data_IF_996668861963
#
_entry.id   IF_996668861963
#
_cell.length_a   1.000
_cell.length_b   1.000
_cell.length_c   1.000
_cell.angle_alpha   90.00
_cell.angle_beta   90.00
_cell.angle_gamma   90.00
#
_symmetry.space_group_name_H-M   'P 1'
#
loop_
_entity.id
_entity.type
_entity.pdbx_description
1 polymer ?
#
# COMPACT_ATOMS: atom_id res chain seq x y z
N UNK A 1 44.49 -3.41 6.92
CA UNK A 1 43.19 -4.69 6.45
C UNK A 1 42.34 -3.51 6.63
N UNK A 2 41.58 -3.56 5.56
CA UNK A 2 40.58 -2.40 5.02
C UNK A 2 39.21 -3.37 4.71
N UNK A 3 38.61 -3.18 5.43
CA UNK A 3 37.44 -3.86 5.18
C UNK A 3 36.55 -3.33 4.32
N UNK A 4 36.22 -3.75 3.10
CA UNK A 4 35.94 -3.13 1.77
C UNK A 4 33.71 -3.36 1.85
N UNK A 5 33.37 -1.94 2.11
CA UNK A 5 32.01 -1.40 1.82
C UNK A 5 31.70 -2.10 0.57
N UNK A 6 30.92 -3.28 1.00
CA UNK A 6 29.68 -3.51 -0.36
C UNK A 6 28.91 -2.45 -0.51
N UNK A 7 28.80 -1.63 -1.59
CA UNK A 7 27.91 -0.88 -2.10
C UNK A 7 26.87 -1.19 -2.61
N UNK A 8 25.63 -1.24 -1.82
CA UNK A 8 24.12 -1.68 -2.35
C UNK A 8 24.05 -1.16 -3.70
N UNK A 9 23.90 -1.96 -4.86
CA UNK A 9 23.76 -1.66 -5.91
C UNK A 9 21.99 -1.12 -5.83
N UNK A 10 22.43 0.39 -6.87
CA UNK A 10 21.10 0.67 -7.18
C UNK A 10 20.51 -0.02 -7.76
N UNK A 11 19.51 -0.89 -7.74
CA UNK A 11 19.10 -1.82 -8.09
C UNK A 11 17.39 -1.01 -9.21
N UNK A 12 18.11 -0.34 -9.99
CA UNK A 12 17.04 0.45 -10.76
C UNK A 12 17.26 -0.71 -11.87
N UNK A 13 16.29 -1.70 -12.35
CA UNK A 13 16.05 -3.46 -13.32
C UNK A 13 16.20 -2.12 -14.61
N UNK A 14 17.08 -2.47 -15.44
CA UNK A 14 17.04 -2.54 -16.68
C UNK A 14 15.59 -2.46 -17.72
N UNK A 15 14.94 -3.76 -17.50
CA UNK A 15 13.91 -3.93 -17.61
C UNK A 15 12.39 -3.05 -17.22
N UNK A 16 12.67 -2.50 -16.42
CA UNK A 16 11.60 -1.30 -16.08
C UNK A 16 11.76 -0.07 -17.14
N UNK A 17 12.60 0.07 -18.00
CA UNK A 17 12.85 1.75 -18.61
C UNK A 17 12.26 0.78 -20.33
N UNK A 18 12.58 -0.61 -20.24
CA UNK A 18 11.90 -0.52 -22.12
C UNK A 18 10.37 -0.58 -21.78
N UNK A 19 9.64 -0.69 -21.25
CA UNK A 19 8.27 -1.17 -21.24
C UNK A 19 8.06 0.49 -21.04
N UNK A 20 8.89 1.63 -21.65
CA UNK A 20 7.97 3.29 -21.11
C UNK A 20 7.92 3.79 -22.30
N UNK A 21 7.98 3.30 -23.62
CA UNK A 21 7.97 4.27 -24.73
C UNK A 21 6.83 3.59 -25.95
N UNK A 22 5.74 3.99 -25.50
CA UNK A 22 4.75 4.66 -26.03
C UNK A 22 3.76 5.12 -25.55
N UNK A 23 3.39 6.56 -25.37
CA UNK A 23 2.40 6.72 -24.67
C UNK A 23 1.21 6.92 -25.22
N UNK A 24 0.39 5.64 -24.45
CA UNK A 24 -0.92 5.84 -24.19
C UNK A 24 -1.28 6.35 -22.84
N UNK A 25 -2.64 7.05 -22.96
CA UNK A 25 -3.42 7.71 -22.05
C UNK A 25 -4.10 6.89 -20.99
N UNK A 26 -4.79 5.97 -22.04
CA UNK A 26 -4.89 3.91 -21.32
C UNK A 26 -3.58 3.38 -20.55
N UNK A 27 -4.30 3.07 -19.15
CA UNK A 27 -3.04 2.00 -18.63
C UNK A 27 -2.96 0.95 -19.27
N UNK A 28 -1.68 0.22 -19.02
CA UNK A 28 -1.64 -0.67 -19.88
C UNK A 28 -2.12 -1.85 -19.46
N UNK A 29 -2.45 -3.14 -20.04
CA UNK A 29 -3.74 -3.92 -19.64
C UNK A 29 -2.81 -5.23 -19.04
N UNK A 30 -3.29 -6.30 -18.73
CA UNK A 30 -2.70 -7.14 -17.58
C UNK A 30 -1.72 -7.70 -18.70
N UNK A 31 -0.73 -7.66 -18.02
CA UNK A 31 0.59 -8.51 -18.63
C UNK A 31 1.14 -10.18 -18.06
N UNK A 32 0.62 -10.85 -18.56
CA UNK A 32 0.38 -12.32 -18.29
C UNK A 32 1.71 -12.96 -17.94
N UNK A 33 2.66 -12.06 -18.79
CA UNK A 33 4.42 -12.69 -18.51
C UNK A 33 4.70 -11.98 -17.14
N UNK A 34 4.70 -10.67 -17.37
CA UNK A 34 4.77 -9.96 -16.01
C UNK A 34 4.12 -10.54 -14.78
N UNK A 35 2.93 -11.00 -14.59
CA UNK A 35 2.34 -11.69 -13.97
C UNK A 35 2.51 -12.76 -13.14
N UNK A 36 2.83 -13.79 -14.44
CA UNK A 36 3.62 -15.05 -13.94
C UNK A 36 5.10 -15.06 -13.53
N UNK A 37 5.95 -14.17 -13.78
CA UNK A 37 7.12 -13.78 -12.85
C UNK A 37 7.20 -13.39 -11.89
N UNK A 38 6.25 -12.33 -11.79
CA UNK A 38 6.15 -12.06 -10.24
C UNK A 38 5.52 -13.16 -9.67
N UNK A 39 4.49 -14.14 -9.86
CA UNK A 39 4.60 -15.50 -9.30
C UNK A 39 5.73 -16.64 -8.99
N UNK A 40 6.43 -16.57 -10.38
CA UNK A 40 7.45 -17.43 -9.92
C UNK A 40 8.58 -17.13 -9.23
N UNK A 41 8.83 -15.83 -9.16
CA UNK A 41 9.86 -14.95 -8.30
C UNK A 41 9.68 -15.13 -7.20
N UNK A 42 8.54 -14.82 -6.60
CA UNK A 42 8.10 -14.56 -5.18
C UNK A 42 6.61 -15.93 -4.33
N UNK A 43 6.26 -16.51 -5.23
CA UNK A 43 4.91 -17.48 -4.86
C UNK A 43 5.40 -18.60 -4.24
N UNK A 44 7.19 -18.90 -4.29
CA UNK A 44 7.38 -20.03 -3.81
C UNK A 44 7.93 -19.69 -2.18
N UNK A 45 8.10 -18.49 -1.67
CA UNK A 45 9.26 -17.55 -1.26
C UNK A 45 8.61 -16.78 -0.46
N UNK A 46 7.54 -16.10 -0.69
CA UNK A 46 6.64 -15.47 -0.22
C UNK A 46 5.43 -15.08 0.41
N UNK A 47 5.27 -15.90 1.00
CA UNK A 47 3.78 -16.33 1.37
C UNK A 47 2.97 -15.51 2.45
N UNK A 48 1.71 -15.14 3.22
CA UNK A 48 1.13 -15.01 3.87
C UNK A 48 1.84 -14.36 4.91
N UNK A 49 2.50 -15.74 4.99
CA UNK A 49 3.23 -16.09 6.98
C UNK A 49 4.14 -15.01 6.60
N UNK A 50 5.14 -15.22 5.70
CA UNK A 50 6.15 -14.05 5.29
C UNK A 50 5.69 -12.93 5.34
N UNK A 51 4.60 -12.03 4.68
CA UNK A 51 3.95 -10.92 5.02
C UNK A 51 3.86 -10.27 6.35
N UNK A 52 3.50 -11.71 6.96
CA UNK A 52 3.23 -11.36 8.44
C UNK A 52 4.35 -11.21 9.58
N UNK A 53 5.70 -12.41 8.93
CA UNK A 53 6.45 -11.99 9.64
C UNK A 53 7.53 -10.85 9.57
N UNK A 54 7.31 -10.28 8.68
CA UNK A 54 8.08 -9.40 7.78
C UNK A 54 7.31 -8.02 8.58
N UNK A 55 5.83 -8.04 9.38
CA UNK A 55 5.57 -7.03 10.00
C UNK A 55 6.49 -6.37 11.82
N UNK A 56 6.31 -5.37 12.03
CA UNK A 56 6.44 -4.60 12.52
C UNK A 56 5.96 -4.77 13.88
N UNK A 57 6.03 -5.58 15.02
CA UNK A 57 5.24 -5.63 16.00
C UNK A 57 4.82 -3.88 16.53
N UNK A 58 3.13 -4.75 16.51
CA UNK A 58 2.43 -3.29 17.21
C UNK A 58 1.67 -3.03 18.90
N UNK A 59 1.26 -2.37 19.51
CA UNK A 59 1.01 -2.51 20.75
C UNK A 59 -0.61 -3.43 20.81
N UNK A 60 -0.40 -4.16 21.60
CA UNK A 60 -1.67 -5.60 21.55
C UNK A 60 -2.93 -4.83 22.37
N UNK A 61 -3.18 -3.65 22.69
CA UNK A 61 -4.07 -2.45 23.54
C UNK A 61 -4.91 -2.80 22.40
N UNK A 62 -6.22 -2.28 22.99
CA UNK A 62 -7.53 -2.58 23.28
C UNK A 62 -7.71 -1.84 21.49
N UNK A 63 -8.38 -2.74 20.58
CA UNK A 63 -8.33 -2.73 18.88
C UNK A 63 -8.87 -1.40 18.53
N UNK A 64 -9.73 -0.43 19.32
CA UNK A 64 -10.19 1.12 19.01
C UNK A 64 -8.85 2.07 19.37
N UNK A 65 -7.25 1.95 20.07
CA UNK A 65 -6.55 2.66 19.86
C UNK A 65 -5.61 2.18 19.09
N UNK A 66 -5.30 0.44 19.02
CA UNK A 66 -4.24 0.56 17.79
C UNK A 66 -4.71 1.25 16.38
N UNK A 67 -6.13 1.27 15.85
CA UNK A 67 -6.69 2.39 14.44
C UNK A 67 -6.22 3.39 14.62
N UNK A 68 -6.57 4.10 16.01
CA UNK A 68 -6.30 5.72 16.56
C UNK A 68 -4.41 5.92 15.82
N UNK A 69 -3.78 5.10 16.68
CA UNK A 69 -2.39 5.14 16.90
C UNK A 69 -1.80 5.21 15.57
N UNK A 70 -2.56 3.40 14.49
CA UNK A 70 -1.84 3.86 13.46
C UNK A 70 -2.11 4.71 12.13
N UNK A 71 -2.91 5.51 12.49
CA UNK A 71 -3.40 6.22 11.72
C UNK A 71 -2.62 7.51 12.22
N UNK A 72 -1.87 7.69 13.33
CA UNK A 72 -0.98 8.66 13.58
C UNK A 72 0.21 8.85 13.20
N UNK A 73 0.52 7.29 13.12
CA UNK A 73 1.64 6.95 12.23
C UNK A 73 1.71 7.25 10.82
N UNK A 74 0.53 6.98 10.20
CA UNK A 74 0.54 6.62 8.97
C UNK A 74 0.54 8.24 8.23
N UNK A 75 -0.27 9.14 9.20
CA UNK A 75 -1.25 10.84 9.15
C UNK A 75 -0.38 11.00 9.89
N UNK A 76 0.76 11.81 10.42
CA UNK A 76 1.12 12.52 11.42
C UNK A 76 0.77 13.84 11.50
N UNK A 77 0.61 14.45 12.25
CA UNK A 77 0.06 15.68 12.80
C UNK A 77 -1.47 15.88 12.97
N UNK A 78 -2.01 16.80 12.90
CA UNK A 78 -3.46 17.03 12.61
C UNK A 78 -3.90 17.29 11.15
N UNK A 79 -3.67 16.21 10.06
CA UNK A 79 -4.13 16.10 8.98
C UNK A 79 -5.68 16.26 8.46
N UNK A 80 -6.16 16.64 7.95
CA UNK A 80 -7.69 16.72 7.31
C UNK A 80 -7.93 15.31 6.46
N UNK A 81 -8.39 14.13 7.92
CA UNK A 81 -8.93 13.02 7.02
C UNK A 81 -10.39 12.93 6.79
N UNK A 82 -10.58 12.22 5.11
CA UNK A 82 -11.70 11.66 4.55
C UNK A 82 -12.29 10.46 5.33
N UNK A 83 -13.28 10.13 5.79
CA UNK A 83 -13.70 8.53 6.60
C UNK A 83 -14.64 8.81 6.80
N UNK A 84 -15.58 6.91 6.35
CA UNK A 84 -16.83 6.62 6.61
C UNK A 84 -17.09 5.40 6.73
N UNK A 85 -17.93 5.03 7.12
CA UNK A 85 -18.77 3.88 7.83
C UNK A 85 -19.19 3.11 6.51
N UNK A 86 -19.68 3.86 5.49
CA UNK A 86 -20.00 2.72 3.90
C UNK A 86 -19.62 4.11 2.97
N UNK A 87 -19.39 3.71 1.58
CA UNK A 87 -18.86 4.82 0.37
C UNK A 87 -19.65 5.76 -0.28
N UNK A 88 -20.97 5.77 0.95
CA UNK A 88 -22.36 7.01 1.09
C UNK A 88 -21.84 7.99 2.15
N UNK A 89 -21.23 7.78 3.23
CA UNK A 89 -20.87 8.38 4.56
C UNK A 89 -19.77 8.63 4.66
N UNK A 90 -18.92 9.49 3.78
CA UNK A 90 -17.57 9.87 3.89
C UNK A 90 -17.83 11.05 4.10
N UNK A 91 -17.17 11.40 5.36
CA UNK A 91 -16.98 12.79 5.91
C UNK A 91 -15.68 13.13 5.82
N UNK A 92 -15.19 14.52 5.46
CA UNK A 92 -14.11 14.95 5.96
C UNK A 92 -14.10 16.56 7.06
N UNK A 93 -12.96 15.84 7.72
CA UNK A 93 -12.89 16.09 9.34
C UNK A 93 -11.56 16.28 9.72
N UNK A 94 -10.73 17.35 10.32
CA UNK A 94 -9.24 17.04 11.05
C UNK A 94 -9.63 15.88 11.44
N UNK A 95 -8.03 15.48 12.27
CA UNK A 95 -7.46 14.00 13.04
C UNK A 95 -7.65 14.18 14.28
N UNK A 96 -7.63 15.70 14.45
CA UNK A 96 -8.34 15.86 16.42
C UNK A 96 -10.01 15.88 16.03
N UNK A 97 -10.40 15.80 15.45
CA UNK A 97 -12.06 15.49 15.23
C UNK A 97 -12.09 14.64 14.61
N UNK A 98 -11.53 13.41 14.69
CA UNK A 98 -11.72 12.10 14.14
C UNK A 98 -11.41 11.29 15.67
N UNK A 99 -10.61 11.69 16.51
CA UNK A 99 -10.31 10.86 17.67
C UNK A 99 -11.18 10.26 18.49
N UNK A 100 -11.43 9.24 18.72
CA UNK A 100 -12.16 7.67 19.29
C UNK A 100 -13.26 7.77 17.77
N UNK A 101 -13.36 7.89 16.83
CA UNK A 101 -14.37 7.44 16.06
C UNK A 101 -13.94 6.62 15.20
N UNK A 102 -12.43 6.82 15.04
CA UNK A 102 -11.95 6.17 13.47
C UNK A 102 -11.73 4.26 13.24
N UNK A 103 -11.79 3.78 14.62
CA UNK A 103 -12.32 2.51 14.61
C UNK A 103 -13.53 2.01 14.07
N UNK A 104 -14.33 2.86 14.21
CA UNK A 104 -15.47 2.50 13.79
C UNK A 104 -16.18 2.59 12.12
N UNK A 105 -15.24 3.47 11.55
CA UNK A 105 -14.97 3.69 10.30
C UNK A 105 -14.50 2.34 9.30
N UNK A 106 -14.93 2.37 8.18
CA UNK A 106 -14.96 1.38 6.92
C UNK A 106 -13.79 1.22 6.31
N UNK A 107 -13.68 2.99 5.91
CA UNK A 107 -13.29 3.52 4.82
C UNK A 107 -12.74 4.91 5.14
N UNK A 108 -11.21 4.68 4.21
CA UNK A 108 -10.30 6.34 4.64
C UNK A 108 -9.92 6.83 3.08
N UNK A 109 -9.63 7.80 2.79
CA UNK A 109 -9.45 8.44 1.46
C UNK A 109 -7.64 8.34 1.80
N UNK A 110 -7.08 7.72 1.45
CA UNK A 110 -5.44 8.05 2.26
C UNK A 110 -4.68 9.18 1.31
N UNK A 111 -4.92 9.77 0.59
CA UNK A 111 -4.89 11.04 -0.36
C UNK A 111 -5.80 12.32 -0.43
N UNK A 112 -6.07 12.73 0.53
CA UNK A 112 -6.68 13.81 1.11
C UNK A 112 -5.64 15.19 0.52
N UNK A 113 -4.29 14.92 1.37
CA UNK A 113 -3.43 16.22 1.00
C UNK A 113 -2.83 15.70 -0.08
N UNK A 114 -1.50 17.06 -0.32
CA UNK A 114 -1.08 17.35 -1.24
C UNK A 114 0.30 16.84 -0.97
N UNK A 115 1.29 16.53 -1.51
CA UNK A 115 1.54 15.68 -2.54
C UNK A 115 0.86 14.30 -2.10
N UNK A 116 0.27 13.39 -3.03
CA UNK A 116 0.33 12.29 -2.73
C UNK A 116 0.97 11.11 -1.83
N UNK A 117 0.76 10.96 -0.64
CA UNK A 117 1.27 10.40 0.13
C UNK A 117 1.23 8.49 -0.37
N UNK A 118 -0.03 7.84 -0.15
CA UNK A 118 0.27 6.82 -0.36
C UNK A 118 -0.59 6.18 -1.85
N UNK A 119 0.26 5.40 -2.38
CA UNK A 119 -0.90 4.37 -3.38
C UNK A 119 -1.23 2.76 -3.04
N UNK A 120 -2.47 2.86 -3.05
CA UNK A 120 -3.12 1.82 -2.41
C UNK A 120 -3.31 0.80 -4.07
N UNK A 121 -2.66 -0.38 -3.21
CA UNK A 121 -2.91 -1.05 -4.85
C UNK A 121 -3.56 -2.36 -4.21
N UNK A 122 -5.40 -2.64 -5.07
CA UNK A 122 -6.16 -3.91 -4.59
C UNK A 122 -5.71 -4.76 -5.79
N UNK A 123 -6.20 -6.12 -5.76
CA UNK A 123 -6.40 -6.87 -6.89
C UNK A 123 -7.48 -7.68 -6.63
N UNK A 124 -8.67 -7.59 -7.70
CA UNK A 124 -9.62 -8.13 -7.75
C UNK A 124 -9.52 -9.63 -8.23
N UNK A 125 -8.34 -10.61 -8.18
CA UNK A 125 -8.56 -11.87 -8.84
C UNK A 125 -7.17 -12.72 -8.25
N UNK A 126 -7.11 -14.16 -8.08
CA UNK A 126 -5.89 -14.71 -7.39
C UNK A 126 -6.42 -14.71 -6.69
N UNK A 127 -5.24 -15.68 -5.85
CA UNK A 127 -5.48 -16.40 -4.35
C UNK A 127 -4.46 -15.45 -2.94
N UNK A 128 -4.73 -15.44 -2.24
CA UNK A 128 -4.05 -14.31 -1.11
C UNK A 128 -2.54 -14.75 -1.17
N UNK A 129 -2.12 -16.04 -1.83
CA UNK A 129 -0.69 -16.12 -1.48
C UNK A 129 -0.02 -15.80 -3.04
N UNK A 130 -1.00 -15.42 -4.09
CA UNK A 130 -0.41 -14.87 -5.47
C UNK A 130 -0.76 -13.30 -5.45
N UNK A 131 -2.01 -12.88 -4.78
CA UNK A 131 -1.63 -11.19 -4.51
C UNK A 131 -0.71 -10.84 -3.46
N UNK A 132 0.01 -11.69 -2.32
CA UNK A 132 1.04 -11.91 -1.60
C UNK A 132 2.19 -10.99 -2.28
N UNK A 133 2.24 -12.23 -3.55
CA UNK A 133 3.17 -12.20 -4.22
C UNK A 133 3.69 -10.88 -5.04
N UNK A 134 2.37 -10.41 -5.68
CA UNK A 134 2.22 -9.15 -6.29
C UNK A 134 2.47 -7.90 -5.62
N UNK A 135 1.89 -7.94 -4.48
CA UNK A 135 2.35 -7.27 -3.10
C UNK A 135 3.78 -6.88 -3.05
N UNK A 136 4.58 -7.60 -3.02
CA UNK A 136 6.51 -8.03 -2.98
C UNK A 136 6.91 -7.79 -4.20
N UNK A 137 6.56 -8.03 -5.50
CA UNK A 137 6.91 -7.76 -6.34
C UNK A 137 7.24 -5.89 -6.49
N UNK A 138 5.82 -5.43 -6.40
CA UNK A 138 5.63 -4.13 -6.45
C UNK A 138 6.28 -3.37 -4.78
N UNK A 139 6.79 -4.13 -3.98
CA UNK A 139 7.61 -3.16 -3.05
C UNK A 139 9.24 -3.09 -3.15
N UNK A 140 9.78 -3.78 -4.18
CA UNK A 140 10.72 -3.34 -5.24
C UNK A 140 10.56 -1.61 -5.26
N UNK A 141 9.84 -1.17 -5.99
CA UNK A 141 9.76 0.11 -7.10
C UNK A 141 9.60 0.93 -6.05
N UNK A 142 8.92 0.89 -4.81
CA UNK A 142 7.87 1.59 -3.62
C UNK A 142 8.42 1.25 -2.41
N UNK A 143 8.16 1.87 -1.32
CA UNK A 143 8.17 0.99 0.09
C UNK A 143 6.80 0.33 0.40
N UNK A 144 6.22 -1.09 0.74
CA UNK A 144 5.60 -1.10 0.98
C UNK A 144 5.17 -0.69 2.63
N UNK A 145 3.97 -0.47 3.04
CA UNK A 145 3.50 -0.27 4.66
C UNK A 145 3.02 -0.50 5.25
N UNK A 146 1.96 -1.04 4.65
CA UNK A 146 0.81 -1.55 5.16
C UNK A 146 0.22 -2.72 4.56
N UNK A 147 -0.35 -3.72 4.66
CA UNK A 147 -1.43 -4.68 4.07
C UNK A 147 -2.57 -4.75 4.24
N UNK A 148 -3.45 -4.22 4.24
CA UNK A 148 -5.28 -4.65 4.93
C UNK A 148 -5.85 -5.71 4.44
N UNK A 149 -6.67 -6.29 4.63
CA UNK A 149 -7.38 -7.38 4.35
C UNK A 149 -8.56 -6.50 4.07
N UNK A 150 -9.40 -6.38 2.39
CA UNK A 150 -10.61 -6.31 2.33
C UNK A 150 -11.58 -6.89 2.53
N UNK A 151 -11.40 -7.93 3.19
CA UNK A 151 -12.35 -8.65 4.37
C UNK A 151 -13.31 -9.45 3.34
N UNK A 152 -13.65 -9.62 1.97
CA UNK A 152 -13.70 -10.85 1.43
C UNK A 152 -12.76 -11.74 0.41
N UNK A 153 -12.14 -11.13 -0.11
CA UNK A 153 -10.81 -12.06 -0.92
C UNK A 153 -9.76 -10.96 -1.67
N UNK A 154 -9.60 -9.84 -1.44
CA UNK A 154 -8.58 -9.25 -1.58
C UNK A 154 -7.70 -8.59 -0.48
N UNK A 155 -6.55 -8.30 -1.33
CA UNK A 155 -4.93 -7.39 -0.22
C UNK A 155 -5.16 -6.08 -0.95
N UNK A 156 -5.03 -5.06 0.37
CA UNK A 156 -4.95 -3.74 -0.48
C UNK A 156 -3.47 -3.10 0.49
N UNK A 157 -2.48 -3.36 -0.82
CA UNK A 157 -1.12 -2.66 -0.06
C UNK A 157 -1.07 -1.34 -0.47
N UNK A 158 -0.29 -0.76 0.81
CA UNK A 158 -0.28 0.42 1.27
C UNK A 158 0.79 0.78 0.93
N UNK A 159 1.70 1.79 -0.36
CA UNK A 159 2.86 2.05 -0.86
C UNK A 159 2.99 3.09 -0.23
N UNK A 160 4.23 3.62 0.08
CA UNK A 160 4.47 4.88 0.27
C UNK A 160 5.36 5.75 -0.94
N UNK A 161 4.36 6.88 -1.40
CA UNK A 161 4.92 7.18 -2.67
C UNK A 161 5.36 8.69 -2.99
N UNK A 162 4.83 9.49 -1.37
CA UNK A 162 5.28 10.68 -1.74
C UNK A 162 6.92 11.08 -2.05
N UNK A 163 7.71 10.66 -1.81
CA UNK A 163 8.60 10.85 -1.91
C UNK A 163 9.64 10.56 -3.64
N UNK A 164 8.70 9.81 -4.06
CA UNK A 164 8.95 9.36 -5.32
C UNK A 164 8.80 10.44 -6.96
N UNK A 165 10.07 10.50 -7.49
CA UNK A 165 10.02 11.89 -8.71
C UNK A 165 8.97 11.55 -9.61
N UNK A 166 8.20 12.24 -9.96
CA UNK A 166 6.62 11.97 -10.64
C UNK A 166 6.50 11.01 -11.62
N UNK A 167 7.95 10.99 -12.35
CA UNK A 167 8.45 9.83 -13.45
C UNK A 167 7.98 8.57 -13.16
N UNK A 168 8.76 8.34 -11.75
CA UNK A 168 8.92 7.15 -10.97
C UNK A 168 7.12 6.51 -10.63
N UNK A 169 6.31 7.55 -9.82
CA UNK A 169 5.38 7.35 -9.67
C UNK A 169 4.66 7.18 -11.17
N UNK A 170 4.46 7.32 -12.43
CA UNK A 170 3.89 6.74 -13.17
C UNK A 170 4.20 5.07 -14.03
N UNK A 171 5.84 5.47 -13.49
CA UNK A 171 6.47 4.06 -13.74
C UNK A 171 5.24 2.88 -12.96
N UNK A 172 5.59 3.27 -11.82
CA UNK A 172 4.83 2.02 -10.53
C UNK A 172 3.36 1.98 -10.64
N UNK A 173 2.63 2.78 -11.62
CA UNK A 173 1.24 2.67 -11.59
C UNK A 173 0.96 1.64 -12.55
N UNK A 174 1.62 2.32 -14.04
CA UNK A 174 1.88 1.38 -14.78
C UNK A 174 2.36 -0.52 -14.75
N UNK A 175 3.75 -0.44 -13.87
CA UNK A 175 3.99 -1.53 -13.79
C UNK A 175 2.41 -2.27 -12.47
N UNK A 176 1.86 -1.77 -11.39
CA UNK A 176 1.05 -2.28 -10.87
C UNK A 176 0.03 -2.49 -11.60
N UNK A 177 -0.68 -1.82 -12.64
CA UNK A 177 -1.78 -2.18 -13.64
C UNK A 177 -1.42 -3.66 -14.39
N UNK A 178 0.06 -3.29 -14.83
CA UNK A 178 0.38 -4.84 -16.32
C UNK A 178 0.97 -6.49 -15.06
N UNK A 179 0.44 -6.09 -13.42
CA UNK A 179 0.32 -7.14 -12.81
C UNK A 179 -0.54 -7.43 -12.04
N UNK A 180 -1.95 -6.64 -12.31
CA UNK A 180 -2.94 -7.08 -12.09
C UNK A 180 -3.81 -6.19 -11.31
N UNK A 181 -2.94 -4.95 -10.55
CA UNK A 181 -3.70 -4.04 -9.64
C UNK A 181 -4.77 -3.12 -9.87
N UNK A 182 -5.84 -3.53 -10.09
CA UNK A 182 -7.28 -2.72 -10.42
C UNK A 182 -7.02 -0.82 -10.21
N UNK A 183 -6.53 -0.75 -11.88
CA UNK A 183 -6.70 0.67 -12.62
C UNK A 183 -7.85 2.00 -11.65
N UNK A 184 -9.06 1.18 -11.29
CA UNK A 184 -10.01 1.51 -10.46
C UNK A 184 -9.51 2.48 -9.37
N UNK A 185 -8.65 2.08 -8.58
CA UNK A 185 -8.14 2.68 -7.03
C UNK A 185 -7.11 4.00 -8.12
N UNK A 186 -6.79 4.12 -9.09
CA UNK A 186 -5.67 5.43 -10.11
C UNK A 186 -6.21 6.76 -9.18
N UNK A 187 -7.41 6.89 -9.38
CA UNK A 187 -7.99 8.35 -9.28
C UNK A 187 -7.45 8.63 -7.87
N UNK A 188 -7.19 10.02 -7.05
CA UNK A 188 -6.34 10.33 -5.92
C UNK A 188 -7.43 10.54 -4.62
N UNK A 189 -8.86 10.22 -4.60
CA UNK A 189 -9.81 10.65 -3.80
C UNK A 189 -10.35 9.04 -3.65
N UNK A 190 -9.63 8.05 -3.94
CA UNK A 190 -9.80 6.25 -4.18
C UNK A 190 -10.49 6.27 -2.40
N UNK A 191 -11.78 6.16 -1.82
CA UNK A 191 -11.46 5.20 -0.16
C UNK A 191 -11.27 3.70 -0.92
N UNK A 192 -10.21 3.48 0.26
CA UNK A 192 -9.77 1.71 0.77
C UNK A 192 -10.12 1.73 2.22
N UNK A 193 -9.87 0.31 2.24
CA UNK A 193 -9.81 0.30 4.19
C UNK A 193 -9.37 1.04 4.71
N UNK A 194 -10.14 1.02 5.82
CA UNK A 194 -9.45 1.51 6.73
C UNK A 194 -8.69 0.53 7.94
N UNK A 195 -7.19 0.58 7.89
CA UNK A 195 -6.28 -0.19 8.90
C UNK A 195 -7.10 -0.58 10.08
N UNK A 196 -7.22 -1.78 10.98
CA UNK A 196 -7.80 -1.64 11.74
C UNK A 196 -9.54 -1.20 11.99
N UNK A 197 -10.01 -0.97 11.25
CA UNK A 197 -11.45 0.14 11.20
C UNK A 197 -12.11 -1.44 11.25
N UNK A 198 -13.75 -0.64 11.61
CA UNK A 198 -15.20 -1.54 11.44
C UNK A 198 -15.25 -2.21 10.48
N UNK A 199 -16.14 -3.44 9.44
CA UNK A 199 -16.81 -3.38 8.69
C UNK A 199 -18.25 -3.76 8.93
N UNK A 200 -19.15 -3.09 7.63
CA UNK A 200 -20.43 -3.78 8.36
C UNK A 200 -20.81 -5.38 8.79
N UNK A 201 -21.31 -5.55 10.42
CA UNK A 201 -21.53 -6.50 11.39
C UNK A 201 -20.38 -6.76 12.07
N UNK A 202 -19.53 -5.49 12.18
CA UNK A 202 -19.01 -5.11 13.61
C UNK A 202 -17.36 -6.31 12.99
N UNK A 203 -16.82 -6.73 12.18
CA UNK A 203 -15.97 -7.66 12.10
C UNK A 203 -14.77 -6.29 11.38
N UNK A 204 -13.89 -6.81 12.37
CA UNK A 204 -12.20 -6.10 12.30
C UNK A 204 -11.67 -5.76 11.01
N UNK A 205 -10.95 -5.04 10.12
CA UNK A 205 -9.86 -5.06 9.25
C UNK A 205 -8.43 -5.69 9.67
N UNK A 206 -8.08 -6.51 9.05
CA UNK A 206 -7.27 -7.29 9.59
C UNK A 206 -6.06 -6.66 8.78
N UNK A 207 -4.92 -6.32 9.68
CA UNK A 207 -3.91 -5.71 8.97
C UNK A 207 -2.70 -6.66 8.94
N UNK A 208 -2.50 -7.36 7.87
CA UNK A 208 -1.22 -8.36 7.87
C UNK A 208 0.12 -8.21 7.75
N UNK A 209 0.47 -7.05 7.69
CA UNK A 209 1.79 -6.35 7.31
C UNK A 209 1.78 -4.89 7.48
N UNK A 210 2.88 -3.89 8.04
CA UNK A 210 2.96 -3.12 8.59
C UNK A 210 4.54 -2.63 8.92
N UNK A 211 4.84 -1.91 8.03
CA UNK A 211 6.62 -1.65 8.19
C UNK A 211 6.37 0.12 8.09
N UNK A 212 6.46 0.69 9.37
CA UNK A 212 6.69 1.99 9.58
C UNK A 212 8.30 2.33 9.58
N UNK A 213 9.66 2.14 9.14
CA UNK A 213 10.27 2.38 9.24
C UNK A 213 10.58 2.87 8.10
N UNK A 214 10.06 2.53 7.05
CA UNK A 214 10.57 3.12 5.46
C UNK A 214 9.31 5.07 5.47
N UNK A 215 8.40 4.70 6.97
CA UNK A 215 7.86 6.24 6.70
C UNK A 215 8.96 7.31 7.66
N UNK A 216 9.81 6.88 8.54
CA UNK A 216 11.16 7.15 9.05
C UNK A 216 12.18 7.50 8.60
N UNK A 217 12.64 6.73 7.84
CA UNK A 217 13.66 7.27 7.13
C UNK A 217 13.41 7.68 5.49
N UNK A 218 13.66 9.20 6.00
CA UNK A 218 13.06 10.11 4.38
C UNK A 218 14.46 9.52 3.57
N UNK A 219 15.46 8.91 3.64
CA UNK A 219 16.42 8.70 2.42
C UNK A 219 15.98 8.02 1.66
N UNK A 220 14.63 7.22 1.14
CA UNK A 220 14.65 6.37 -0.13
C UNK A 220 14.65 7.41 -1.59
N UNK A 221 14.88 8.30 -1.46
CA UNK A 221 15.13 9.36 -2.87
C UNK A 221 16.01 9.90 -3.18
N UNK A 222 17.53 9.59 -2.96
CA UNK A 222 18.56 9.50 -3.46
C UNK A 222 18.70 8.98 -4.14
#
# INVERSE_FOLDING_TARGET
MILSHSKISNGWNVAVEAASIKQSRKWPELNTEEYNAAIRRYGECWSLADLLNSSESWPDDIACRQTEWLIDQLFPGNPRLSCGKSMHEISARSREDWRGHLAQQQFIVANTSRPRRFLVCAFDHGAATQQASMLKSLSELAPLVCVVHSGISSLEGWFFVQSLPKKRGRTFFGYATSVGANPANWPRSQPVRMPGGLRGGGLRQRIYHLNLQVLRNEHWAT
#
